data_IF_524708707068
#
_entry.id   IF_524708707068
#
_cell.length_a   1.000
_cell.length_b   1.000
_cell.length_c   1.000
_cell.angle_alpha   90.00
_cell.angle_beta   90.00
_cell.angle_gamma   90.00
#
_symmetry.space_group_name_H-M   'P 1'
#
loop_
_entity.id
_entity.type
_entity.pdbx_description
1 polymer ?
#
# COMPACT_ATOMS: atom_id res chain seq x y z
N UNK A 1 -6.84 20.88 4.75
CA UNK A 1 -5.64 19.84 4.65
C UNK A 1 -6.09 18.88 5.74
N UNK A 2 -6.24 18.92 7.11
CA UNK A 2 -6.48 17.76 7.96
C UNK A 2 -7.83 16.95 8.34
N UNK A 3 -8.69 17.39 7.62
CA UNK A 3 -9.74 16.45 7.42
C UNK A 3 -10.26 16.26 6.34
N UNK A 4 -9.31 16.54 4.85
CA UNK A 4 -9.25 15.39 3.92
C UNK A 4 -7.93 14.23 3.99
N UNK A 5 -6.61 14.85 4.89
CA UNK A 5 -5.95 13.61 5.23
C UNK A 5 -6.66 12.41 6.38
N UNK A 6 -7.53 13.24 7.10
CA UNK A 6 -8.41 12.13 8.04
C UNK A 6 -9.13 10.95 6.67
N UNK A 7 -9.95 11.37 6.14
CA UNK A 7 -10.56 10.46 5.22
C UNK A 7 -9.32 9.71 4.11
N UNK A 8 -8.77 10.45 3.53
CA UNK A 8 -7.28 9.38 2.88
C UNK A 8 -6.81 8.33 4.06
N UNK A 9 -6.62 8.46 5.66
CA UNK A 9 -6.06 7.84 6.29
C UNK A 9 -7.40 6.75 6.23
N UNK A 10 -8.84 6.85 6.37
CA UNK A 10 -10.00 6.22 6.53
C UNK A 10 -9.82 5.08 5.24
N UNK A 11 -9.72 5.79 4.33
CA UNK A 11 -10.26 4.98 2.69
C UNK A 11 -8.84 4.00 2.68
N UNK A 12 -7.51 3.96 2.63
CA UNK A 12 -5.99 3.62 3.01
C UNK A 12 -6.88 2.30 4.36
N UNK A 13 -7.00 2.43 5.15
CA UNK A 13 -7.74 1.73 5.91
C UNK A 13 -8.45 0.77 5.53
N UNK A 14 -9.28 0.93 5.22
CA UNK A 14 -10.55 0.38 4.40
C UNK A 14 -10.36 -0.59 3.27
N UNK A 15 -8.74 -0.29 2.73
CA UNK A 15 -8.43 -0.97 1.73
C UNK A 15 -7.90 -2.05 1.89
N UNK A 16 -6.91 -1.53 3.22
CA UNK A 16 -6.19 -2.46 3.86
C UNK A 16 -6.64 -3.66 4.30
N UNK A 17 -7.82 -3.36 5.16
CA UNK A 17 -8.71 -4.79 5.71
C UNK A 17 -9.48 -5.00 4.82
N UNK A 18 -9.72 -5.20 3.79
CA UNK A 18 -10.64 -5.37 2.49
C UNK A 18 -9.44 -6.75 2.05
N UNK A 19 -8.50 -6.08 1.39
CA UNK A 19 -7.58 -7.13 0.83
C UNK A 19 -7.01 -7.99 1.71
N UNK A 20 -6.85 -7.78 3.47
CA UNK A 20 -6.26 -8.66 4.33
C UNK A 20 -7.54 -9.49 4.38
N UNK A 21 -8.56 -9.15 4.52
CA UNK A 21 -9.66 -10.04 4.63
C UNK A 21 -10.20 -11.09 3.57
N UNK A 22 -9.77 -10.60 1.74
CA UNK A 22 -9.72 -11.09 0.68
C UNK A 22 -8.41 -12.25 1.23
N UNK A 23 -6.92 -11.91 1.44
CA UNK A 23 -5.87 -12.68 1.42
C UNK A 23 -6.64 -13.86 2.46
N UNK A 24 -7.19 -13.94 3.28
CA UNK A 24 -7.31 -14.77 4.46
C UNK A 24 -8.64 -15.77 3.79
N UNK A 25 -9.46 -15.00 3.42
CA UNK A 25 -10.68 -15.93 2.94
C UNK A 25 -10.39 -16.55 2.10
N UNK A 26 -9.13 -15.73 0.90
CA UNK A 26 -8.98 -17.15 -0.43
C UNK A 26 -7.62 -18.13 -0.46
N UNK A 27 -7.31 -17.99 1.58
CA UNK A 27 -5.51 -18.35 1.10
C UNK A 27 -5.49 -19.71 0.56
N UNK A 28 -6.74 -20.78 1.01
CA UNK A 28 -6.75 -22.25 0.59
C UNK A 28 -6.80 -22.20 -0.96
N UNK A 29 -7.50 -21.15 -1.48
CA UNK A 29 -7.84 -21.24 -3.03
C UNK A 29 -6.30 -20.99 -4.27
N UNK A 30 -5.86 -20.12 -3.26
CA UNK A 30 -4.41 -19.23 -4.13
C UNK A 30 -3.26 -20.94 -4.31
N UNK A 31 -2.80 -20.34 -5.65
CA UNK A 31 -1.88 -21.68 -5.95
C UNK A 31 -0.78 -21.63 -5.06
N UNK A 32 0.08 -22.72 -4.61
CA UNK A 32 1.42 -22.13 -4.24
C UNK A 32 2.43 -21.98 -4.74
N UNK A 33 2.57 -21.91 -5.98
CA UNK A 33 3.26 -20.75 -7.12
C UNK A 33 2.59 -19.75 -7.51
N UNK A 34 2.35 -18.32 -6.82
CA UNK A 34 1.98 -17.03 -7.10
C UNK A 34 2.60 -16.64 -8.64
N UNK A 35 2.32 -17.26 -9.45
CA UNK A 35 2.39 -16.76 -10.95
C UNK A 35 1.52 -15.96 -11.36
N UNK A 36 1.76 -14.97 -10.95
CA UNK A 36 0.84 -13.93 -11.51
C UNK A 36 1.08 -13.80 -13.22
N UNK A 37 0.16 -14.63 -13.78
CA UNK A 37 0.05 -14.20 -15.27
C UNK A 37 -0.52 -12.69 -15.30
N UNK A 38 0.09 -11.72 -14.69
CA UNK A 38 -0.02 -10.70 -14.83
C UNK A 38 0.72 -10.66 -17.01
N UNK A 39 -0.11 -10.29 -17.86
CA UNK A 39 0.95 -10.56 -19.12
C UNK A 39 2.15 -10.03 -19.56
N UNK A 40 2.44 -9.39 -18.18
CA UNK A 40 4.43 -9.02 -18.18
C UNK A 40 4.62 -9.91 -17.42
N UNK A 41 4.94 -11.75 -17.29
CA UNK A 41 5.65 -12.72 -17.17
C UNK A 41 6.41 -12.10 -15.72
N UNK A 42 6.08 -11.54 -14.59
CA UNK A 42 6.79 -11.21 -12.97
C UNK A 42 6.15 -12.59 -12.20
N UNK A 43 7.18 -13.49 -12.08
CA UNK A 43 6.97 -14.54 -10.89
C UNK A 43 7.27 -13.62 -9.53
N UNK A 44 6.02 -13.92 -8.24
CA UNK A 44 6.28 -13.52 -7.08
C UNK A 44 6.97 -14.75 -6.71
N UNK A 45 6.89 -15.58 -6.92
CA UNK A 45 7.51 -16.72 -6.30
C UNK A 45 6.42 -17.66 -5.43
N UNK A 46 6.38 -18.12 -4.52
CA UNK A 46 5.83 -18.84 -3.21
C UNK A 46 4.34 -18.38 -2.66
N UNK A 47 3.29 -18.69 -2.85
CA UNK A 47 2.34 -18.21 -2.07
C UNK A 47 2.62 -17.38 -0.32
N UNK A 48 3.82 -17.34 0.13
CA UNK A 48 4.44 -17.85 1.62
C UNK A 48 4.96 -15.81 1.18
N UNK A 49 4.99 -15.61 -0.04
CA UNK A 49 5.17 -13.95 -0.15
C UNK A 49 4.19 -13.21 0.08
N UNK A 50 3.21 -13.33 -0.18
CA UNK A 50 1.52 -12.80 -0.18
C UNK A 50 1.44 -12.01 1.33
N UNK A 51 1.81 -12.83 2.34
CA UNK A 51 1.49 -12.26 3.77
C UNK A 51 2.19 -11.52 4.02
N UNK A 52 3.98 -11.50 3.51
CA UNK A 52 5.02 -10.50 3.94
C UNK A 52 4.79 -9.21 3.02
N UNK A 53 4.04 -9.18 1.58
CA UNK A 53 4.10 -8.11 0.81
C UNK A 53 2.61 -7.39 1.61
N UNK A 54 1.48 -8.23 1.98
CA UNK A 54 0.56 -7.41 3.17
C UNK A 54 1.15 -6.80 4.38
N UNK A 55 2.02 -7.32 4.90
CA UNK A 55 2.39 -7.13 6.24
C UNK A 55 3.50 -5.28 5.74
N UNK A 56 4.35 -5.54 4.84
CA UNK A 56 5.04 -4.32 4.11
C UNK A 56 3.91 -3.52 4.08
N UNK A 57 2.55 -3.34 3.55
CA UNK A 57 1.38 -2.76 3.33
C UNK A 57 0.79 -2.44 4.38
N UNK A 58 0.95 -2.74 5.46
CA UNK A 58 0.82 -2.66 6.80
C UNK A 58 1.22 -1.53 7.27
N UNK A 59 2.62 -2.04 7.32
CA UNK A 59 3.75 -1.08 8.14
C UNK A 59 3.83 0.30 7.04
N UNK A 60 3.16 0.38 6.03
CA UNK A 60 3.40 1.49 5.06
C UNK A 60 2.24 2.49 5.23
N UNK A 61 0.96 2.10 5.63
CA UNK A 61 0.00 2.46 6.05
C UNK A 61 -0.06 3.42 7.31
N UNK A 62 0.95 1.91 8.18
CA UNK A 62 0.98 2.73 9.33
C UNK A 62 1.82 3.85 9.33
N UNK A 63 3.08 3.68 8.88
CA UNK A 63 3.83 5.08 9.20
C UNK A 63 3.27 6.55 8.25
N UNK A 64 2.08 6.23 7.51
CA UNK A 64 1.51 7.62 6.66
C UNK A 64 0.24 7.63 7.59
N UNK A 65 -0.08 7.12 8.32
CA UNK A 65 -1.23 7.54 9.60
C UNK A 65 -0.62 8.26 10.58
N UNK A 66 0.65 7.45 11.02
CA UNK A 66 1.50 8.48 11.84
C UNK A 66 2.07 9.07 11.72
N UNK A 67 1.72 9.89 10.54
CA UNK A 67 2.74 11.09 10.02
C UNK A 67 3.72 11.23 9.69
N UNK A 68 4.40 10.20 10.00
CA UNK A 68 6.41 9.82 10.01
C UNK A 68 6.38 11.07 8.96
N UNK A 69 7.75 11.65 9.42
CA UNK A 69 8.12 12.36 8.74
C UNK A 69 8.79 11.43 7.83
N UNK A 70 8.61 10.86 6.51
CA UNK A 70 9.05 10.44 5.71
C UNK A 70 10.63 11.26 5.17
N UNK A 71 11.88 10.00 5.14
CA UNK A 71 13.32 11.42 5.03
C UNK A 71 12.99 11.80 3.59
N UNK A 72 11.96 11.42 2.78
CA UNK A 72 11.90 12.39 1.64
C UNK A 72 11.10 13.63 1.71
N UNK A 73 10.04 13.77 3.06
CA UNK A 73 9.49 14.63 2.79
C UNK A 73 10.13 15.37 3.95
N UNK A 74 11.16 15.07 4.87
CA UNK A 74 11.91 15.45 5.63
C UNK A 74 12.61 16.51 4.65
N UNK A 75 13.70 15.75 3.70
CA UNK A 75 14.89 16.37 2.76
C UNK A 75 14.31 17.96 1.93
N UNK A 76 12.83 17.45 1.47
CA UNK A 76 12.02 18.58 0.65
C UNK A 76 11.43 19.41 1.81
N UNK A 77 11.33 19.20 3.01
CA UNK A 77 11.21 20.23 4.11
C UNK A 77 12.46 20.98 3.84
N UNK A 78 13.49 21.23 3.92
CA UNK A 78 14.54 22.02 3.77
C UNK A 78 14.86 22.84 3.16
N UNK A 79 14.23 21.96 1.42
CA UNK A 79 13.75 23.24 0.49
C UNK A 79 13.04 24.12 0.95
N UNK A 80 12.93 25.59 0.26
CA UNK A 80 12.14 26.28 0.81
C UNK A 80 10.63 26.18 -0.06
N UNK A 81 10.24 24.81 -0.23
CA UNK A 81 8.75 24.33 -0.70
C UNK A 81 7.65 24.46 0.15
N UNK A 82 6.44 24.82 0.09
CA UNK A 82 5.84 25.23 0.66
C UNK A 82 4.90 23.82 1.33
N UNK A 83 4.21 24.27 2.44
CA UNK A 83 4.11 23.31 3.49
C UNK A 83 2.67 22.50 2.73
N UNK A 84 2.03 22.99 2.26
CA UNK A 84 0.62 22.77 1.33
C UNK A 84 1.07 21.99 0.19
N UNK A 85 2.65 22.27 -0.67
CA UNK A 85 2.63 21.32 -1.63
C UNK A 85 3.19 20.00 -0.72
N UNK A 86 3.90 19.77 0.06
CA UNK A 86 4.60 18.80 0.68
C UNK A 86 3.23 17.76 1.39
N UNK A 87 2.02 18.84 1.64
CA UNK A 87 1.06 17.86 2.24
C UNK A 87 -0.18 17.09 0.69
N UNK A 88 0.23 17.45 -0.53
CA UNK A 88 -0.39 16.92 -1.50
C UNK A 88 0.50 16.06 -1.93
N UNK A 89 1.95 16.04 -2.19
CA UNK A 89 2.90 15.07 -2.74
C UNK A 89 3.11 13.64 -1.31
N UNK A 90 2.76 14.14 0.08
CA UNK A 90 2.56 12.81 1.27
C UNK A 90 1.30 12.24 0.68
N UNK A 91 0.24 12.79 0.58
CA UNK A 91 -0.98 12.30 -0.30
C UNK A 91 -0.70 11.62 -1.42
N UNK A 92 -0.60 11.73 -2.17
CA UNK A 92 0.14 11.26 -3.24
C UNK A 92 0.85 10.26 -3.47
N UNK A 93 1.69 9.79 -2.32
CA UNK A 93 2.83 8.80 -2.15
C UNK A 93 1.78 7.73 -1.62
N UNK A 94 1.55 8.27 -0.18
CA UNK A 94 0.38 7.33 -0.17
C UNK A 94 -0.50 6.53 -0.73
N UNK A 95 -1.17 7.56 -1.48
CA UNK A 95 -2.55 6.50 -2.50
C UNK A 95 -1.75 6.10 -3.53
N UNK A 96 -0.72 6.01 -3.96
CA UNK A 96 -0.03 5.12 -4.93
C UNK A 96 0.61 4.10 -4.42
N UNK A 97 1.55 3.60 -3.33
CA UNK A 97 1.81 3.37 -2.61
C UNK A 97 0.56 1.87 -1.72
N UNK A 98 -0.46 2.63 -1.38
CA UNK A 98 -1.27 1.47 -0.85
C UNK A 98 -2.07 1.16 -2.05
N UNK A 99 -2.29 1.90 -3.09
CA UNK A 99 -2.63 0.95 -4.74
C UNK A 99 -2.46 0.32 -5.48
N UNK A 100 -0.81 -0.12 -5.02
CA UNK A 100 0.08 -0.63 -5.99
C UNK A 100 0.03 -2.01 -5.37
N UNK A 101 0.22 -1.60 -3.97
CA UNK A 101 0.38 -3.02 -2.79
C UNK A 101 -0.48 -3.98 -2.71
N UNK A 102 -1.84 -3.29 -2.43
CA UNK A 102 -3.29 -3.92 -2.71
C UNK A 102 -3.20 -4.72 -4.08
N UNK A 103 -3.29 -3.86 -5.19
CA UNK A 103 -2.80 -4.72 -6.74
C UNK A 103 -2.40 -5.81 -6.29
N UNK A 104 -1.29 -5.60 -5.99
CA UNK A 104 -0.11 -6.95 -5.95
C UNK A 104 -1.01 -8.67 -5.23
N UNK A 105 -1.39 -7.79 -4.19
CA UNK A 105 -2.43 -9.08 -3.34
C UNK A 105 -3.79 -8.99 -3.78
N UNK A 106 -4.30 -8.21 -4.58
CA UNK A 106 -5.57 -8.83 -5.16
C UNK A 106 -5.55 -9.60 -6.35
N UNK A 107 -4.30 -9.29 -7.46
CA UNK A 107 -4.04 -10.00 -8.37
C UNK A 107 -3.75 -11.34 -7.95
N UNK A 108 -3.20 -11.96 -6.68
CA UNK A 108 -3.07 -13.28 -6.56
C UNK A 108 -4.07 -14.20 -6.09
N UNK A 109 -5.63 -12.82 -5.32
CA UNK A 109 -6.67 -13.75 -4.72
C UNK A 109 -7.39 -13.94 -5.95
N UNK A 110 -7.49 -13.14 -7.19
CA UNK A 110 -8.43 -13.24 -7.71
C UNK A 110 -8.06 -14.17 -9.23
N UNK A 111 -7.31 -14.07 -9.39
CA UNK A 111 -6.67 -15.58 -10.11
C UNK A 111 -7.05 -17.20 -9.50
#
# INVERSE_FOLDING_TARGET
MEKVKKIINSISWVIVALTGILLIVKWNDIPALVITHIGMGISYGSKNILPMLFCIELVVTFLFTLRYDIPFIREMRKSKVSRKFLDIMAIIIQMVGVVILSLFVLLAVVQ
#
